data_IF_257515926976
#
_entry.id   IF_257515926976
#
_cell.length_a   1.000
_cell.length_b   1.000
_cell.length_c   1.000
_cell.angle_alpha   90.00
_cell.angle_beta   90.00
_cell.angle_gamma   90.00
#
_symmetry.space_group_name_H-M   'P 1'
#
loop_
_entity.id
_entity.type
_entity.pdbx_description
1 polymer ?
#
# COMPACT_ATOMS: atom_id res chain seq x y z
N UNK A 1 14.22 27.26 -8.17
CA UNK A 1 14.59 26.12 -7.85
C UNK A 1 13.51 25.01 -8.64
N UNK A 2 14.55 23.76 -8.63
CA UNK A 2 13.65 22.75 -8.81
C UNK A 2 12.76 22.27 -7.97
N UNK A 3 11.60 21.41 -8.56
CA UNK A 3 10.51 20.67 -7.51
C UNK A 3 11.29 19.18 -6.36
N UNK A 4 12.12 19.30 -7.11
CA UNK A 4 13.20 17.67 -6.54
C UNK A 4 13.94 18.95 -5.70
N UNK A 5 14.50 20.04 -5.81
CA UNK A 5 15.13 20.69 -4.43
C UNK A 5 14.12 21.22 -3.06
N UNK A 6 12.99 21.82 -3.95
CA UNK A 6 12.18 21.69 -2.86
C UNK A 6 11.62 20.89 -1.76
N UNK A 7 11.11 19.41 -2.54
CA UNK A 7 11.12 18.41 -1.58
C UNK A 7 12.56 18.04 -0.70
N UNK A 8 13.52 18.11 -1.45
CA UNK A 8 14.94 17.73 -0.51
C UNK A 8 14.97 18.90 0.69
N UNK A 9 14.43 19.95 0.61
CA UNK A 9 15.02 20.82 1.43
C UNK A 9 13.76 20.84 2.59
N UNK A 10 12.17 20.21 2.10
CA UNK A 10 11.47 20.22 3.08
C UNK A 10 11.69 18.93 3.95
N UNK A 11 12.02 17.99 3.32
CA UNK A 11 12.50 16.69 4.31
C UNK A 11 13.76 16.77 5.09
N UNK A 12 14.14 17.61 4.61
CA UNK A 12 15.75 18.57 5.45
C UNK A 12 15.15 19.11 7.02
N UNK A 13 13.94 19.74 6.53
CA UNK A 13 13.89 20.64 8.00
C UNK A 13 12.72 19.61 8.60
N UNK A 14 11.79 18.71 8.30
CA UNK A 14 11.46 17.82 9.20
C UNK A 14 12.32 16.22 9.37
N UNK A 15 13.65 16.37 9.08
CA UNK A 15 14.60 15.19 9.47
C UNK A 15 14.57 14.78 10.95
N UNK A 16 14.40 13.51 11.58
CA UNK A 16 14.54 13.29 12.73
C UNK A 16 15.91 12.71 13.39
N UNK A 17 16.80 13.89 13.62
CA UNK A 17 18.00 13.18 14.24
C UNK A 17 17.84 12.26 15.39
N UNK A 18 16.91 12.04 16.21
CA UNK A 18 16.82 11.58 17.10
C UNK A 18 16.17 9.86 16.95
N UNK A 19 17.25 9.45 17.29
CA UNK A 19 16.72 8.13 17.13
C UNK A 19 15.75 6.94 17.96
N UNK A 20 14.75 8.04 18.80
CA UNK A 20 13.96 7.19 19.57
C UNK A 20 12.48 7.62 19.52
N UNK A 21 12.64 8.87 18.42
CA UNK A 21 11.78 9.49 18.02
C UNK A 21 10.72 8.83 17.01
N UNK A 22 9.15 8.50 16.90
CA UNK A 22 8.49 8.19 16.12
C UNK A 22 8.90 8.85 15.09
N UNK A 23 9.34 8.48 13.80
CA UNK A 23 8.76 8.87 12.61
C UNK A 23 7.67 8.73 11.99
N UNK A 24 7.45 9.49 11.02
CA UNK A 24 6.23 9.23 10.34
C UNK A 24 6.10 9.29 8.66
N UNK A 25 7.47 9.10 8.33
CA UNK A 25 8.29 8.73 6.90
C UNK A 25 9.39 8.40 7.31
N UNK A 26 10.03 7.43 6.13
CA UNK A 26 11.39 6.77 6.20
C UNK A 26 11.38 6.99 4.69
N UNK A 27 13.17 7.05 4.35
CA UNK A 27 13.75 6.53 3.11
C UNK A 27 14.74 5.18 3.41
N UNK A 28 14.22 4.34 2.55
CA UNK A 28 15.13 3.65 3.22
C UNK A 28 16.99 3.22 2.24
N UNK A 29 17.44 3.97 1.02
CA UNK A 29 18.31 4.35 0.55
C UNK A 29 19.10 4.63 1.52
N UNK A 30 18.50 6.27 1.89
CA UNK A 30 19.45 7.01 3.14
C UNK A 30 19.24 6.90 4.49
N UNK A 31 18.35 5.97 4.79
CA UNK A 31 18.20 5.62 6.14
C UNK A 31 17.64 7.11 6.69
N UNK A 32 16.70 7.86 6.19
CA UNK A 32 16.21 9.13 6.23
C UNK A 32 15.01 8.80 7.54
N UNK A 33 14.62 9.95 8.01
CA UNK A 33 13.98 9.31 9.24
C UNK A 33 13.00 11.14 9.14
N UNK A 34 11.81 11.22 8.84
CA UNK A 34 10.78 12.42 8.97
C UNK A 34 9.91 12.22 9.50
N UNK A 35 9.40 13.61 10.42
CA UNK A 35 8.35 13.90 11.27
C UNK A 35 7.41 15.05 10.59
N UNK A 36 6.32 14.61 9.79
CA UNK A 36 5.63 15.49 8.91
C UNK A 36 4.45 15.02 9.53
N UNK A 37 4.08 16.77 9.97
CA UNK A 37 2.53 16.93 10.43
C UNK A 37 1.60 16.67 9.80
N UNK A 38 0.70 16.22 10.45
CA UNK A 38 -0.84 15.88 9.60
C UNK A 38 -1.36 17.57 8.81
N UNK A 39 -0.74 18.41 9.33
CA UNK A 39 -1.35 19.78 8.70
C UNK A 39 -0.03 20.12 7.59
N UNK A 40 0.99 19.36 7.73
CA UNK A 40 2.02 19.68 6.38
C UNK A 40 1.70 18.57 5.35
N UNK A 41 1.19 17.65 5.42
CA UNK A 41 0.98 16.33 4.67
C UNK A 41 0.44 17.08 3.43
N UNK A 42 -0.46 17.79 3.41
CA UNK A 42 -0.51 18.64 1.98
C UNK A 42 0.29 19.28 0.72
N UNK A 43 0.84 19.84 1.53
CA UNK A 43 2.16 20.25 0.90
C UNK A 43 3.67 19.49 0.58
N UNK A 44 3.56 18.41 1.49
CA UNK A 44 4.76 17.41 1.13
C UNK A 44 4.09 16.42 0.20
N UNK A 45 2.59 16.48 0.12
CA UNK A 45 2.37 15.64 -0.63
C UNK A 45 2.52 16.07 -2.39
N UNK A 46 2.24 17.67 -2.45
CA UNK A 46 2.54 18.47 -3.43
C UNK A 46 3.77 18.17 -4.25
N UNK A 47 4.52 18.72 -3.29
CA UNK A 47 6.09 18.65 -3.55
C UNK A 47 6.40 17.04 -4.02
N UNK A 48 6.11 16.08 -3.18
CA UNK A 48 6.09 14.83 -3.90
C UNK A 48 5.95 14.15 -5.14
N UNK A 49 4.70 14.79 -4.92
CA UNK A 49 4.04 14.98 -7.03
C UNK A 49 4.58 15.06 -8.03
N UNK A 50 5.65 16.31 -7.68
CA UNK A 50 6.23 17.03 -8.78
C UNK A 50 7.81 16.59 -8.73
N UNK A 51 8.57 16.15 -7.89
CA UNK A 51 9.67 15.61 -7.99
C UNK A 51 9.73 14.68 -9.08
N UNK A 52 10.99 14.44 -10.03
CA UNK A 52 11.34 13.74 -10.71
C UNK A 52 12.54 13.00 -10.86
N UNK A 53 13.29 13.09 -9.84
CA UNK A 53 14.69 12.16 -9.72
C UNK A 53 14.44 10.85 -9.46
N UNK A 54 13.96 10.22 -9.91
CA UNK A 54 14.21 8.54 -9.91
C UNK A 54 13.96 7.63 -8.77
N UNK A 55 14.14 7.89 -7.48
CA UNK A 55 14.87 7.13 -6.12
C UNK A 55 13.87 7.67 -5.33
N UNK A 56 13.25 8.39 -4.73
CA UNK A 56 12.40 8.55 -3.46
C UNK A 56 11.61 7.44 -3.52
N UNK A 57 12.67 6.62 -2.35
CA UNK A 57 12.18 5.29 -1.59
C UNK A 57 11.63 6.02 -0.32
N UNK A 58 10.73 6.88 -0.37
CA UNK A 58 9.82 7.14 0.71
C UNK A 58 8.64 6.17 0.65
N UNK A 59 8.27 5.76 2.04
CA UNK A 59 7.53 4.97 2.67
C UNK A 59 7.07 6.09 4.22
N UNK A 60 5.65 5.62 4.19
CA UNK A 60 4.99 6.11 5.08
C UNK A 60 4.50 4.51 6.36
N UNK A 61 4.75 5.51 7.77
CA UNK A 61 4.92 4.44 8.66
C UNK A 61 3.62 4.54 9.08
N UNK A 62 3.34 3.37 8.95
CA UNK A 62 1.56 2.91 9.29
C UNK A 62 1.07 3.32 10.34
N UNK A 63 0.60 3.96 10.75
CA UNK A 63 -0.12 4.87 12.01
C UNK A 63 -1.40 3.23 12.08
N UNK A 64 -1.32 3.42 14.15
CA UNK A 64 -2.36 2.94 14.85
C UNK A 64 -3.89 2.48 13.92
N UNK A 65 -4.20 3.84 13.60
CA UNK A 65 -5.62 3.87 12.41
C UNK A 65 -5.12 4.41 11.38
N UNK A 66 -5.40 3.21 10.16
CA UNK A 66 -4.72 3.26 8.95
C UNK A 66 -6.09 3.04 7.86
N UNK A 67 -5.66 3.41 6.66
CA UNK A 67 -6.22 3.04 5.43
C UNK A 67 -5.75 0.79 5.69
N UNK A 68 -6.55 0.50 5.10
CA UNK A 68 -6.72 -1.04 5.34
C UNK A 68 -5.57 -1.18 3.97
N UNK A 69 -4.06 -1.79 4.34
CA UNK A 69 -3.02 -2.44 3.04
C UNK A 69 -2.65 -3.86 3.17
N UNK A 70 -2.55 -4.55 2.39
CA UNK A 70 -2.71 -6.22 2.41
C UNK A 70 -1.21 -5.90 1.04
N UNK A 71 -0.08 -6.69 1.64
CA UNK A 71 0.89 -7.13 0.64
C UNK A 71 0.96 -8.56 0.53
N UNK A 72 0.80 -8.96 -0.51
CA UNK A 72 0.92 -10.52 -1.29
C UNK A 72 2.09 -10.69 -1.89
N UNK A 73 3.07 -11.57 -1.24
CA UNK A 73 4.32 -11.71 -1.58
C UNK A 73 4.45 -12.80 -1.98
N UNK A 74 4.39 -13.56 -3.09
CA UNK A 74 4.25 -14.87 -3.50
C UNK A 74 5.90 -15.04 -4.44
N UNK A 75 6.08 -16.72 -3.79
CA UNK A 75 7.37 -17.35 -5.00
C UNK A 75 7.08 -18.47 -5.60
N UNK A 76 7.52 -18.26 -7.21
CA UNK A 76 7.42 -19.41 -7.86
C UNK A 76 8.92 -19.60 -8.41
N UNK A 77 8.59 -21.02 -8.75
CA UNK A 77 9.66 -22.07 -9.89
C UNK A 77 9.57 -21.30 -11.22
N UNK A 78 8.43 -21.21 -12.28
CA UNK A 78 8.34 -20.91 -13.78
C UNK A 78 7.59 -19.47 -13.26
N UNK A 79 7.26 -19.08 -14.45
CA UNK A 79 6.73 -17.64 -14.86
C UNK A 79 5.29 -18.41 -15.20
N UNK A 80 5.17 -19.95 -15.95
CA UNK A 80 3.32 -20.59 -16.10
C UNK A 80 3.04 -20.64 -14.83
N UNK A 81 3.64 -20.32 -13.63
CA UNK A 81 3.34 -20.82 -12.27
C UNK A 81 2.49 -19.62 -11.69
N UNK A 82 2.24 -18.79 -12.66
CA UNK A 82 1.98 -17.35 -12.04
C UNK A 82 0.48 -17.31 -12.16
N UNK A 83 -0.12 -17.90 -11.17
CA UNK A 83 -2.13 -17.74 -11.59
C UNK A 83 -2.80 -16.91 -10.63
N UNK A 84 -2.06 -16.18 -9.66
CA UNK A 84 -2.71 -15.33 -8.62
C UNK A 84 -3.47 -13.61 -9.61
N UNK A 85 -2.50 -13.79 -11.08
CA UNK A 85 -3.29 -12.79 -11.79
C UNK A 85 -4.58 -12.69 -12.37
N UNK A 86 -4.67 -13.93 -12.43
CA UNK A 86 -6.19 -14.52 -13.22
C UNK A 86 -7.41 -14.88 -11.74
N UNK A 87 -6.72 -14.70 -10.76
CA UNK A 87 -7.69 -14.92 -9.13
C UNK A 87 -7.88 -13.57 -8.76
N UNK A 88 -7.21 -12.44 -8.64
CA UNK A 88 -7.16 -10.83 -8.39
C UNK A 88 -8.86 -10.74 -7.76
N UNK A 89 -9.85 -10.75 -9.19
CA UNK A 89 -11.04 -10.47 -8.90
C UNK A 89 -11.19 -11.40 -7.64
N UNK A 90 -11.07 -12.68 -7.37
CA UNK A 90 -11.40 -13.45 -6.48
C UNK A 90 -10.97 -12.91 -4.63
N UNK A 91 -9.32 -12.76 -4.83
CA UNK A 91 -8.94 -11.91 -3.66
C UNK A 91 -9.64 -11.12 -3.21
N UNK A 92 -9.91 -10.55 -4.25
CA UNK A 92 -10.53 -8.80 -3.84
C UNK A 92 -11.85 -8.81 -3.23
N UNK A 93 -12.71 -9.72 -3.85
CA UNK A 93 -14.21 -10.32 -3.60
C UNK A 93 -13.94 -10.93 -2.16
N UNK A 94 -13.05 -11.68 -2.02
CA UNK A 94 -13.18 -12.29 -0.50
C UNK A 94 -12.56 -11.66 0.75
N UNK A 95 -11.45 -10.41 0.27
CA UNK A 95 -11.76 -9.49 1.38
C UNK A 95 -12.97 -8.60 1.65
N UNK A 96 -13.72 -8.23 0.67
CA UNK A 96 -14.96 -7.29 0.57
C UNK A 96 -15.65 -7.95 1.35
N UNK A 97 -16.10 -9.82 0.98
CA UNK A 97 -16.97 -10.26 1.81
C UNK A 97 -16.70 -10.06 3.01
N UNK A 98 -14.91 -10.28 4.16
CA UNK A 98 -14.97 -10.59 5.09
C UNK A 98 -14.81 -9.10 5.81
N UNK A 99 -14.90 -7.74 5.03
CA UNK A 99 -14.57 -6.85 5.51
C UNK A 99 -16.15 -6.15 5.35
N UNK A 100 -17.07 -6.76 4.65
CA UNK A 100 -18.35 -6.69 5.03
C UNK A 100 -19.18 -7.29 6.39
N UNK A 101 -18.67 -8.59 6.76
CA UNK A 101 -18.96 -9.29 7.60
C UNK A 101 -18.62 -8.57 8.87
N UNK A 102 -17.37 -8.03 8.86
CA UNK A 102 -17.05 -6.85 10.10
C UNK A 102 -17.45 -5.74 9.94
N UNK A 103 -17.79 -4.97 9.26
CA UNK A 103 -18.09 -3.91 9.20
C UNK A 103 -19.41 -3.16 8.74
N UNK A 104 -20.01 -4.44 8.26
CA UNK A 104 -21.61 -4.08 7.57
C UNK A 104 -21.45 -3.20 6.19
N UNK A 105 -22.43 -3.75 5.74
CA UNK A 105 -22.70 -3.35 3.85
C UNK A 105 -23.00 -2.10 3.77
N UNK A 106 -22.46 -1.51 4.15
CA UNK A 106 -22.99 0.70 3.74
C UNK A 106 -21.77 0.83 3.53
N UNK A 107 -20.51 0.52 4.05
CA UNK A 107 -18.77 0.91 3.73
C UNK A 107 -18.58 0.95 2.12
N UNK A 108 -17.91 2.01 1.84
CA UNK A 108 -17.15 2.25 0.97
C UNK A 108 -16.18 1.29 0.48
N UNK A 109 -16.29 0.07 0.64
CA UNK A 109 -15.37 -1.04 0.44
C UNK A 109 -14.09 -0.59 -1.41
N UNK A 110 -14.30 0.31 -1.77
CA UNK A 110 -13.22 0.57 -2.82
C UNK A 110 -12.05 0.16 -2.68
N UNK A 111 -11.17 -1.11 -3.42
CA UNK A 111 -10.16 -1.72 -3.38
C UNK A 111 -9.05 -0.81 -4.54
N UNK A 112 -8.12 -0.24 -4.49
CA UNK A 112 -7.31 -0.50 -4.97
C UNK A 112 -5.89 -1.64 -5.43
N UNK A 113 -6.11 -2.07 -6.57
CA UNK A 113 -5.23 -2.91 -6.94
C UNK A 113 -3.49 -2.39 -6.97
N UNK A 114 -2.55 -2.70 -6.90
CA UNK A 114 -1.22 -2.44 -7.47
C UNK A 114 -0.55 -3.27 -7.64
N UNK A 115 0.32 -3.22 -8.83
CA UNK A 115 1.30 -4.42 -8.86
C UNK A 115 2.91 -3.74 -9.87
N UNK A 116 3.62 -4.45 -10.16
CA UNK A 116 4.96 -4.39 -10.70
C UNK A 116 4.50 -4.87 -12.27
N UNK A 117 5.46 -4.00 -13.12
CA UNK A 117 4.94 -4.65 -14.39
C UNK A 117 5.57 -6.03 -14.99
N UNK A 118 6.47 -5.84 -13.84
CA UNK A 118 6.77 -7.73 -14.35
C UNK A 118 7.64 -8.84 -12.86
N UNK A 119 7.48 -9.79 -13.06
CA UNK A 119 8.20 -10.80 -12.20
C UNK A 119 9.54 -10.40 -11.59
N UNK A 120 10.35 -10.62 -10.60
CA UNK A 120 11.51 -10.52 -10.53
C UNK A 120 12.37 -11.93 -10.11
N UNK A 121 13.57 -11.97 -10.68
CA UNK A 121 14.24 -12.98 -10.34
C UNK A 121 15.26 -12.84 -9.30
N UNK A 122 15.64 -13.51 -8.14
CA UNK A 122 16.26 -13.65 -7.16
C UNK A 122 16.93 -14.66 -6.96
N UNK A 123 18.31 -15.17 -6.99
CA UNK A 123 18.95 -16.44 -7.19
C UNK A 123 17.82 -17.29 -8.14
N UNK A 124 17.78 -18.17 -8.45
CA UNK A 124 16.27 -19.48 -8.51
C UNK A 124 14.87 -19.34 -8.25
N UNK A 125 14.52 -17.90 -7.23
CA UNK A 125 12.60 -18.09 -7.21
C UNK A 125 12.74 -16.89 -7.78
N UNK A 126 11.90 -16.96 -8.31
CA UNK A 126 10.91 -16.02 -8.90
C UNK A 126 10.16 -15.28 -7.97
N UNK A 127 10.12 -13.73 -8.14
CA UNK A 127 9.06 -13.37 -7.17
C UNK A 127 8.14 -12.18 -8.00
N UNK A 128 6.82 -12.37 -7.54
CA UNK A 128 6.03 -11.35 -7.90
C UNK A 128 5.27 -10.96 -6.71
N UNK A 129 4.28 -9.66 -6.84
CA UNK A 129 3.93 -9.52 -5.76
C UNK A 129 2.79 -8.45 -6.08
N UNK A 130 1.26 -8.40 -5.03
CA UNK A 130 0.06 -7.75 -5.59
C UNK A 130 -0.02 -7.08 -4.54
N UNK A 131 -0.58 -5.73 -4.32
CA UNK A 131 -0.92 -5.15 -3.33
C UNK A 131 -2.07 -4.66 -3.82
N UNK A 132 -3.20 -5.20 -2.24
CA UNK A 132 -4.23 -4.47 -2.03
C UNK A 132 -4.75 -2.77 -0.96
N UNK A 133 -5.15 -1.97 -1.28
CA UNK A 133 -5.12 -1.27 -0.33
C UNK A 133 -6.68 -0.93 0.01
N UNK A 134 -7.28 -0.62 0.34
CA UNK A 134 -8.83 -0.02 0.49
C UNK A 134 -8.72 1.21 1.29
N UNK A 135 -8.50 2.09 0.46
CA UNK A 135 -8.30 3.94 1.01
C UNK A 135 -9.35 4.50 1.96
N UNK A 136 -10.24 4.07 1.92
CA UNK A 136 -11.78 4.81 2.77
C UNK A 136 -12.37 3.34 3.54
N UNK A 137 -11.74 2.82 3.96
CA UNK A 137 -11.44 1.28 5.25
C UNK A 137 -10.76 2.11 6.31
N UNK A 138 -10.73 3.23 7.25
CA UNK A 138 -9.87 3.08 8.53
C UNK A 138 -10.02 2.71 9.41
N UNK A 139 -9.19 1.41 10.11
CA UNK A 139 -9.17 0.96 11.31
C UNK A 139 -8.25 0.65 12.08
N UNK A 140 -8.11 0.29 13.73
CA UNK A 140 -7.18 -0.07 14.10
C UNK A 140 -6.20 -1.79 14.24
N UNK A 141 -5.04 -0.99 14.31
CA UNK A 141 -4.09 -2.15 13.15
C UNK A 141 -4.79 -3.51 14.02
N UNK A 142 -5.14 -3.92 15.29
CA UNK A 142 -5.91 -5.31 15.86
C UNK A 142 -7.10 -6.27 14.46
N UNK A 143 -7.57 -5.07 13.74
CA UNK A 143 -8.50 -6.00 13.03
C UNK A 143 -7.80 -6.47 11.59
N UNK A 144 -6.37 -5.53 11.38
CA UNK A 144 -5.87 -6.37 10.30
C UNK A 144 -5.38 -7.72 10.46
N UNK A 145 -5.30 -7.93 11.72
CA UNK A 145 -4.79 -9.27 11.96
C UNK A 145 -5.82 -10.15 12.20
N UNK A 146 -6.63 -9.83 12.46
CA UNK A 146 -8.20 -10.24 12.11
C UNK A 146 -8.73 -10.89 11.05
N UNK A 147 -8.76 -9.74 9.91
CA UNK A 147 -9.01 -10.05 8.58
C UNK A 147 -7.85 -10.95 7.76
N UNK A 148 -6.75 -10.86 8.22
CA UNK A 148 -5.72 -12.06 7.77
C UNK A 148 -6.07 -13.47 8.47
N UNK A 149 -6.51 -13.50 9.66
CA UNK A 149 -6.54 -14.78 10.39
C UNK A 149 -8.13 -15.28 9.06
N UNK A 150 -8.78 -14.73 8.70
CA UNK A 150 -10.24 -14.63 8.56
C UNK A 150 -9.92 -15.14 6.87
N UNK A 151 -9.18 -14.17 6.23
CA UNK A 151 -8.63 -14.40 5.37
C UNK A 151 -7.74 -15.93 4.79
N UNK A 152 -6.79 -16.32 5.75
CA UNK A 152 -6.30 -17.75 5.65
C UNK A 152 -6.73 -18.79 6.04
N UNK A 153 -7.62 -18.28 7.09
CA UNK A 153 -8.50 -19.98 7.60
C UNK A 153 -9.81 -20.55 6.10
N UNK A 154 -10.03 -19.61 5.17
CA UNK A 154 -10.82 -19.76 4.37
C UNK A 154 -10.62 -19.98 3.20
N UNK A 155 -9.24 -19.72 2.84
CA UNK A 155 -8.47 -19.22 1.31
C UNK A 155 -8.48 -20.81 0.29
N UNK A 156 -9.28 -21.01 -0.62
CA UNK A 156 -9.46 -21.75 -1.03
C UNK A 156 -8.74 -21.69 -3.13
N UNK A 157 -7.42 -20.54 -3.04
CA UNK A 157 -7.33 -19.76 -3.99
C UNK A 157 -5.92 -20.63 -3.99
N UNK A 158 -5.93 -20.88 -5.51
CA UNK A 158 -5.07 -21.72 -6.00
C UNK A 158 -4.09 -20.56 -6.85
N UNK A 159 -3.21 -20.27 -5.85
CA UNK A 159 -2.17 -19.01 -6.26
C UNK A 159 -0.96 -19.63 -7.39
N UNK A 160 -1.13 -21.07 -7.41
CA UNK A 160 0.30 -21.45 -8.26
C UNK A 160 1.74 -21.53 -7.56
N UNK A 161 1.70 -20.83 -5.85
CA UNK A 161 2.83 -20.40 -5.19
C UNK A 161 3.16 -21.85 -4.64
N UNK A 162 4.68 -21.32 -4.34
CA UNK A 162 6.02 -22.13 -3.62
C UNK A 162 5.80 -21.86 -2.00
N UNK A 163 5.53 -20.72 -1.84
CA UNK A 163 5.71 -20.26 -0.45
C UNK A 163 4.30 -20.61 0.40
N UNK A 164 4.38 -20.91 2.12
CA UNK A 164 2.52 -20.83 2.31
C UNK A 164 2.11 -20.36 2.21
N UNK A 165 0.98 -19.76 2.26
CA UNK A 165 0.13 -18.92 2.63
C UNK A 165 -0.07 -17.57 3.98
N UNK A 166 0.40 -18.10 4.61
CA UNK A 166 0.91 -17.20 6.04
C UNK A 166 2.42 -16.65 5.44
N UNK A 167 2.96 -16.75 4.82
CA UNK A 167 4.49 -16.50 4.29
C UNK A 167 4.11 -15.31 2.52
N UNK A 168 3.27 -15.61 2.37
CA UNK A 168 2.88 -14.99 1.23
C UNK A 168 2.12 -13.46 2.12
N UNK A 169 0.56 -13.32 2.62
CA UNK A 169 0.23 -12.44 3.27
C UNK A 169 1.16 -12.47 4.44
N UNK A 170 1.82 -10.75 4.20
CA UNK A 170 2.76 -10.02 5.13
C UNK A 170 1.45 -9.94 6.49
N UNK A 171 2.77 -10.31 7.71
CA UNK A 171 1.24 -10.21 8.66
C UNK A 171 1.09 -8.98 9.20
N UNK A 172 1.71 -8.28 9.16
CA UNK A 172 1.96 -6.45 9.95
C UNK A 172 2.68 -5.67 8.63
N UNK A 173 2.58 -4.71 7.80
CA UNK A 173 3.87 -3.93 7.12
C UNK A 173 3.65 -2.54 7.84
N UNK A 174 4.75 -2.47 8.11
CA UNK A 174 4.51 -1.44 9.19
C UNK A 174 5.30 0.23 8.72
N UNK A 175 5.13 -0.13 7.38
CA UNK A 175 6.18 1.10 6.76
C UNK A 175 5.28 0.56 5.10
N UNK A 176 4.14 1.71 4.31
CA UNK A 176 4.17 1.59 3.07
C UNK A 176 4.44 2.94 2.28
N UNK A 177 4.99 1.83 1.37
CA UNK A 177 5.43 2.31 0.21
C UNK A 177 4.75 3.66 -0.47
N UNK A 178 4.77 4.90 -0.63
CA UNK A 178 3.75 6.40 -1.36
C UNK A 178 3.92 5.66 -2.79
N UNK A 179 2.80 6.27 -3.31
CA UNK A 179 2.38 5.77 -4.58
C UNK A 179 3.77 6.41 -5.66
N UNK A 180 4.26 5.61 -6.55
CA UNK A 180 5.55 5.10 -7.59
C UNK A 180 6.56 5.43 -6.93
N UNK A 181 7.11 4.89 -5.30
CA UNK A 181 7.25 4.99 -4.41
C UNK A 181 8.59 2.92 -4.71
N UNK A 182 9.80 2.99 -4.36
CA UNK A 182 9.82 1.09 -4.62
C UNK A 182 11.17 1.74 -3.56
N UNK A 183 11.79 0.00 -3.56
CA UNK A 183 13.09 0.20 -2.91
C UNK A 183 13.66 0.34 -4.15
N UNK A 184 15.10 0.56 -3.97
CA UNK A 184 16.54 0.97 -4.81
C UNK A 184 15.87 -0.08 -5.86
N UNK A 185 16.35 0.38 -7.30
CA UNK A 185 16.60 -1.09 -8.25
C UNK A 185 15.39 -1.99 -8.39
N UNK A 186 14.05 -1.41 -7.87
CA UNK A 186 12.96 -1.84 -8.21
C UNK A 186 12.06 -1.00 -8.65
N UNK A 187 11.11 -1.28 -9.85
CA UNK A 187 9.97 -0.56 -10.24
C UNK A 187 9.20 -1.04 -9.42
N UNK A 188 8.36 0.67 -9.24
CA UNK A 188 7.82 0.91 -8.19
C UNK A 188 5.74 -0.20 -8.92
N UNK A 189 5.26 -0.36 -8.05
CA UNK A 189 3.90 -0.82 -7.92
C UNK A 189 2.93 0.46 -8.97
N UNK A 190 2.16 -0.24 -9.99
CA UNK A 190 1.65 0.64 -10.58
C UNK A 190 -0.40 0.08 -10.45
N UNK A 191 -1.19 1.22 -10.35
CA UNK A 191 -2.61 0.70 -10.08
C UNK A 191 -3.00 -0.10 -11.90
N UNK A 192 -3.15 -1.06 -11.70
CA UNK A 192 -3.62 -2.44 -12.42
C UNK A 192 -5.28 -2.28 -12.53
N UNK A 193 -5.76 -1.65 -11.52
CA UNK A 193 -7.70 -1.79 -11.52
C UNK A 193 -8.28 -1.39 -10.24
N UNK A 194 -9.23 -0.88 -10.21
CA UNK A 194 -9.94 -0.15 -8.99
C UNK A 194 -10.57 -1.15 -9.01
N UNK A 195 -11.72 -1.73 -7.83
CA UNK A 195 -12.81 -2.54 -7.46
C UNK A 195 -13.64 -1.41 -6.69
N UNK A 196 -15.07 -2.36 -6.72
CA UNK A 196 -16.22 -1.73 -6.13
C UNK A 196 -16.58 -0.03 -6.78
N UNK A 197 -15.92 0.33 -7.05
CA UNK A 197 -16.32 2.03 -7.37
C UNK A 197 -15.75 2.02 -8.81
N UNK A 198 -17.03 2.06 -9.52
CA UNK A 198 -16.95 2.32 -11.28
C UNK A 198 -16.45 3.90 -11.88
N UNK A 199 -17.11 4.66 -10.79
CA UNK A 199 -16.61 5.89 -11.05
C UNK A 199 -15.16 6.55 -10.91
N UNK A 200 -15.05 6.22 -9.71
CA UNK A 200 -13.15 5.69 -9.80
C UNK A 200 -12.35 5.46 -10.69
N UNK A 201 -12.60 3.93 -11.17
CA UNK A 201 -12.23 3.53 -12.12
C UNK A 201 -12.34 4.10 -13.63
N UNK A 202 -13.36 4.91 -13.30
CA UNK A 202 -13.19 5.81 -14.98
C UNK A 202 -12.80 7.11 -15.21
N UNK A 203 -12.52 7.34 -13.63
CA UNK A 203 -11.99 8.81 -13.42
C UNK A 203 -10.46 8.79 -13.13
N UNK A 204 -10.18 7.57 -12.95
CA UNK A 204 -8.35 7.72 -12.36
C UNK A 204 -7.48 8.33 -13.12
N UNK A 205 -7.70 7.85 -15.00
CA UNK A 205 -7.04 8.00 -15.90
C UNK A 205 -6.62 9.65 -16.20
N UNK A 206 -7.88 10.41 -15.49
CA UNK A 206 -7.68 12.08 -15.51
C UNK A 206 -7.13 12.60 -14.09
N UNK A 207 -7.00 11.40 -12.90
CA UNK A 207 -6.03 11.80 -11.64
C UNK A 207 -5.36 12.70 -12.00
N UNK A 208 -4.69 14.10 -11.54
CA UNK A 208 -3.20 14.40 -10.89
C UNK A 208 -2.39 13.35 -9.81
N UNK A 209 -1.35 13.45 -10.14
CA UNK A 209 -0.75 12.71 -9.20
C UNK A 209 -1.19 12.79 -7.83
N UNK A 210 -1.04 13.58 -7.68
CA UNK A 210 -1.21 14.55 -6.17
C UNK A 210 -2.24 13.79 -5.68
N UNK A 211 -3.66 13.85 -5.98
CA UNK A 211 -4.96 12.91 -6.24
C UNK A 211 -4.44 12.02 -5.54
N UNK A 212 -4.07 10.90 -6.65
CA UNK A 212 -3.33 9.41 -6.28
C UNK A 212 -2.95 9.60 -4.67
N UNK A 213 -1.71 10.32 -4.70
CA UNK A 213 -1.06 9.77 -4.05
C UNK A 213 -1.74 10.29 -2.19
N UNK A 214 -2.58 11.03 -2.52
CA UNK A 214 -3.58 11.60 -1.04
C UNK A 214 -4.49 10.48 -1.37
N UNK A 215 -5.02 9.80 -2.03
CA UNK A 215 -5.82 8.70 -2.08
C UNK A 215 -5.04 7.42 -1.18
N UNK A 216 -4.12 7.42 -2.31
CA UNK A 216 -2.96 6.11 -1.67
C UNK A 216 -2.54 6.03 -0.48
N UNK A 217 -2.24 7.69 0.56
CA UNK A 217 -1.29 7.69 1.41
C UNK A 217 -2.04 6.57 2.61
N UNK A 218 -1.46 6.51 3.53
CA UNK A 218 -2.27 5.59 4.92
C UNK A 218 -2.09 7.08 5.98
N UNK A 219 -1.67 8.00 5.74
CA UNK A 219 -1.69 9.06 6.91
C UNK A 219 -2.74 10.16 6.63
N UNK A 220 -3.04 10.99 7.68
CA UNK A 220 -3.99 11.72 7.91
C UNK A 220 -5.77 11.12 7.42
N UNK A 221 -5.84 9.73 7.65
CA UNK A 221 -7.22 9.47 7.18
C UNK A 221 -7.90 9.23 8.41
N UNK A 222 -7.83 9.41 9.69
CA UNK A 222 -8.65 9.07 11.01
C UNK A 222 -9.69 9.27 11.09
N UNK A 223 -10.67 10.43 10.44
CA UNK A 223 -11.79 11.10 10.01
C UNK A 223 -12.67 9.74 9.39
N UNK A 224 -11.90 8.79 8.72
CA UNK A 224 -13.03 7.81 8.15
C UNK A 224 -12.69 6.24 8.70
N UNK A 225 -12.04 6.61 10.35
CA UNK A 225 -12.58 5.40 11.47
C UNK A 225 -13.46 4.87 11.22
N UNK A 226 -13.71 3.56 11.28
CA UNK A 226 -14.80 2.45 11.37
C UNK A 226 -14.31 1.53 12.38
N UNK A 227 -15.64 0.99 13.11
CA UNK A 227 -15.28 0.13 13.93
C UNK A 227 -16.00 -1.34 13.77
N UNK A 228 -15.96 -2.21 14.06
CA UNK A 228 -16.64 -3.60 13.57
C UNK A 228 -18.38 -3.54 14.23
N UNK A 229 -18.85 -4.01 13.49
CA UNK A 229 -20.38 -4.56 14.05
C UNK A 229 -20.19 -5.59 15.37
N UNK A 230 -21.34 -5.26 16.06
CA UNK A 230 -21.48 -6.23 17.33
C UNK A 230 -22.07 -7.18 17.20
#
# INVERSE_FOLDING_TARGET
MSDDTKLRNFLTTHANEERNALSTHISVSNFGRYIINSSELEEFNKLYSTATENTIDIAEVVPNEAPIVIDFSFSFKNESDIKHNANITKIVSRFTSILADMFGDDKNYTCVVTKRRKPYRLKNILHDGVHLQFPYIVCEKQHLVLLRQNFIADCDIDFGKENELEQIYDKMTPTWYMYLSSKPNREPYKIIKIYNNEDLQRKYQYMNLYEIIDMMSVRNKSHLLIHPIQ
#
